data_IF_750311906907
#
_entry.id   IF_750311906907
#
_cell.length_a   1.000
_cell.length_b   1.000
_cell.length_c   1.000
_cell.angle_alpha   90.00
_cell.angle_beta   90.00
_cell.angle_gamma   90.00
#
_symmetry.space_group_name_H-M   'P 1'
#
loop_
_entity.id
_entity.type
_entity.pdbx_description
1 polymer ?
#
# COMPACT_ATOMS: atom_id res chain seq x y z
N UNK A 1 9.54 23.53 -6.77
CA UNK A 1 8.88 22.90 -6.36
C UNK A 1 9.38 21.57 -5.81
N UNK A 2 8.64 21.16 -4.75
CA UNK A 2 9.67 19.77 -4.91
C UNK A 2 8.94 18.43 -5.35
N UNK A 3 10.13 17.17 -5.84
CA UNK A 3 10.18 16.02 -6.19
C UNK A 3 8.81 15.64 -6.24
N UNK A 4 8.18 15.97 -4.57
CA UNK A 4 6.89 14.67 -3.99
C UNK A 4 5.57 15.48 -4.92
N UNK A 5 5.91 16.83 -5.12
CA UNK A 5 4.32 17.45 -5.36
C UNK A 5 4.31 17.35 -6.63
N UNK A 6 5.25 17.55 -7.20
CA UNK A 6 5.34 17.20 -8.62
C UNK A 6 4.67 15.70 -9.38
N UNK A 7 5.31 14.80 -8.74
CA UNK A 7 4.43 13.41 -8.51
C UNK A 7 3.26 13.19 -8.17
N UNK A 8 2.51 14.10 -7.56
CA UNK A 8 1.36 14.33 -6.99
C UNK A 8 0.53 14.88 -8.06
N UNK A 9 0.88 15.93 -8.67
CA UNK A 9 0.34 16.67 -9.65
C UNK A 9 0.20 16.06 -11.10
N UNK A 10 1.13 14.98 -11.29
CA UNK A 10 1.38 14.22 -12.43
C UNK A 10 -0.34 13.36 -12.12
N UNK A 11 0.29 12.79 -11.63
CA UNK A 11 -0.73 11.39 -11.27
C UNK A 11 -2.73 12.00 -11.04
N UNK A 12 -2.86 13.45 -10.34
CA UNK A 12 -4.02 13.94 -10.44
C UNK A 12 -4.42 14.54 -11.51
N UNK A 13 -3.32 14.12 -12.89
CA UNK A 13 -4.05 14.54 -14.07
C UNK A 13 -4.81 13.17 -14.63
N UNK A 14 -4.64 12.10 -14.09
CA UNK A 14 -5.28 10.89 -14.17
C UNK A 14 -6.34 10.42 -13.29
N UNK A 15 -6.24 10.88 -12.26
CA UNK A 15 -6.59 9.98 -10.87
C UNK A 15 -7.45 11.68 -10.22
N UNK A 16 -8.48 11.82 -11.01
CA UNK A 16 -9.73 13.23 -10.40
C UNK A 16 -10.39 12.98 -8.89
N UNK A 17 -9.91 13.41 -8.49
CA UNK A 17 -10.78 14.00 -7.07
C UNK A 17 -10.45 12.92 -6.17
N UNK A 18 -9.47 12.49 -5.99
CA UNK A 18 -8.84 11.46 -5.19
C UNK A 18 -7.46 11.42 -4.49
N UNK A 19 -7.61 12.95 -3.72
CA UNK A 19 -6.23 13.99 -3.39
C UNK A 19 -6.12 13.02 -2.25
N UNK A 20 -6.72 12.68 -1.18
CA UNK A 20 -6.25 11.56 -0.13
C UNK A 20 -5.68 10.29 -0.66
N UNK A 21 -6.48 9.74 -1.26
CA UNK A 21 -6.20 8.12 -1.97
C UNK A 21 -4.23 8.57 -2.64
N UNK A 22 -4.13 9.13 -3.48
CA UNK A 22 -2.78 9.62 -4.16
C UNK A 22 -1.66 9.74 -3.04
N UNK A 23 -2.37 10.81 -1.80
CA UNK A 23 -1.35 11.12 -0.63
C UNK A 23 -1.39 9.66 -0.01
N UNK A 24 -1.94 9.13 0.42
CA UNK A 24 -2.05 8.25 0.90
C UNK A 24 -0.76 7.02 0.22
N UNK A 25 -1.39 6.88 -1.10
CA UNK A 25 -0.93 5.84 -2.02
C UNK A 25 0.93 6.38 -2.24
N UNK A 26 1.07 7.50 -2.36
CA UNK A 26 2.85 7.50 -2.04
C UNK A 26 3.12 7.60 -1.37
N UNK A 27 2.76 7.93 -0.26
CA UNK A 27 3.02 7.95 1.63
C UNK A 27 3.46 6.56 1.46
N UNK A 28 3.11 5.50 1.10
CA UNK A 28 2.90 4.06 1.45
C UNK A 28 4.24 3.32 0.86
N UNK A 29 4.13 4.09 -0.75
CA UNK A 29 5.63 3.58 -1.47
C UNK A 29 7.35 4.48 -1.07
N UNK A 30 6.70 5.79 -0.78
CA UNK A 30 7.84 6.44 0.08
C UNK A 30 8.06 5.50 1.70
N UNK A 31 7.10 4.62 2.18
CA UNK A 31 7.53 4.07 3.34
C UNK A 31 7.98 2.52 3.05
N UNK A 32 8.45 2.52 1.66
CA UNK A 32 8.89 1.16 0.98
C UNK A 32 7.89 -0.05 1.35
N UNK A 33 6.15 0.33 1.42
CA UNK A 33 5.47 -0.37 1.89
C UNK A 33 4.67 -0.82 0.17
N UNK A 34 3.77 -2.15 0.03
CA UNK A 34 3.04 -2.66 -0.47
C UNK A 34 1.66 -1.78 -0.20
N UNK A 35 0.84 -2.02 -1.26
CA UNK A 35 -0.73 -1.35 -0.94
C UNK A 35 -1.61 -2.47 -1.63
N UNK A 36 -2.88 -2.61 -0.53
CA UNK A 36 -4.20 -3.37 -0.70
C UNK A 36 -5.05 -2.63 -1.14
N UNK A 37 -5.66 -2.77 -2.39
CA UNK A 37 -6.89 -1.69 -2.60
C UNK A 37 -8.22 -2.75 -2.43
N UNK A 38 -9.01 -2.23 -1.68
CA UNK A 38 -10.47 -2.51 -1.61
C UNK A 38 -11.49 -2.06 -1.77
N UNK A 39 -12.27 -2.24 -3.29
CA UNK A 39 -13.00 -1.43 -3.92
C UNK A 39 -13.50 -2.51 -4.61
N UNK A 40 -14.89 -2.12 -5.07
CA UNK A 40 -15.66 -2.44 -6.13
C UNK A 40 -14.80 -2.53 -7.69
N UNK A 41 -14.85 -3.18 -8.81
CA UNK A 41 -14.50 -3.16 -10.02
C UNK A 41 -14.71 -1.62 -10.70
N UNK A 42 -14.12 -1.00 -11.65
CA UNK A 42 -13.87 0.03 -12.40
C UNK A 42 -13.85 1.44 -11.95
N UNK A 43 -13.20 1.69 -10.21
CA UNK A 43 -12.89 2.74 -9.72
C UNK A 43 -12.11 3.18 -10.06
N UNK A 44 -10.71 2.64 -11.34
CA UNK A 44 -9.67 3.53 -10.90
C UNK A 44 -8.25 2.99 -10.64
N UNK A 45 -8.25 1.83 -10.13
CA UNK A 45 -7.35 0.85 -9.31
C UNK A 45 -6.32 1.18 -10.48
N UNK A 46 -6.38 0.53 -11.35
CA UNK A 46 -5.40 0.24 -12.73
C UNK A 46 -4.67 1.44 -13.23
N UNK A 47 -5.91 2.35 -12.98
CA UNK A 47 -5.37 3.73 -13.39
C UNK A 47 -4.48 4.97 -12.79
N UNK A 48 -4.85 4.50 -11.25
CA UNK A 48 -4.00 4.97 -10.32
C UNK A 48 -2.10 4.00 -10.63
N UNK A 49 -2.37 2.99 -10.80
CA UNK A 49 -0.80 2.28 -10.60
C UNK A 49 -0.53 2.79 -11.62
N UNK A 50 -1.08 2.72 -12.88
CA UNK A 50 -0.23 2.95 -14.06
C UNK A 50 0.31 4.95 -14.37
N UNK A 51 -0.48 5.55 -13.35
CA UNK A 51 0.15 6.91 -13.11
C UNK A 51 0.92 6.96 -12.38
N UNK A 52 1.14 6.37 -11.33
CA UNK A 52 2.43 6.29 -11.05
C UNK A 52 3.50 5.69 -11.34
N UNK A 53 3.36 5.10 -11.78
CA UNK A 53 4.66 4.18 -12.96
C UNK A 53 5.17 5.43 -13.82
N UNK A 54 4.20 5.72 -14.43
CA UNK A 54 4.46 6.70 -15.39
C UNK A 54 5.19 8.20 -14.80
N UNK A 55 4.49 8.59 -14.01
CA UNK A 55 5.09 9.94 -13.19
C UNK A 55 6.32 9.20 -12.42
N UNK A 56 6.96 8.33 -12.23
CA UNK A 56 8.47 7.92 -11.82
C UNK A 56 9.05 6.74 -12.72
N UNK A 57 8.94 6.99 -13.64
CA UNK A 57 9.37 6.27 -14.78
C UNK A 57 9.89 4.42 -14.30
N UNK A 58 8.87 3.96 -13.33
CA UNK A 58 8.82 2.64 -12.95
C UNK A 58 8.51 1.49 -13.90
N UNK A 59 9.39 0.87 -13.92
CA UNK A 59 9.33 -0.53 -14.74
C UNK A 59 7.18 -1.17 -13.98
N UNK A 60 6.48 -1.25 -14.67
CA UNK A 60 5.47 -2.03 -14.45
C UNK A 60 4.51 -3.00 -14.98
N UNK A 61 4.46 -4.06 -14.28
CA UNK A 61 3.46 -5.47 -14.74
C UNK A 61 2.40 -5.38 -13.92
N UNK A 62 1.18 -6.00 -14.76
CA UNK A 62 -0.22 -6.54 -14.33
C UNK A 62 -0.07 -7.77 -14.52
N UNK A 63 -0.85 -8.40 -13.72
CA UNK A 63 -1.35 -9.95 -13.59
C UNK A 63 -2.62 -9.66 -13.13
N UNK A 64 -3.53 -10.25 -14.24
CA UNK A 64 -4.87 -10.14 -13.51
C UNK A 64 -5.33 -11.72 -13.24
N UNK A 65 -5.28 -11.83 -11.86
CA UNK A 65 -5.41 -13.08 -10.95
C UNK A 65 -6.77 -13.94 -11.10
N UNK A 66 -6.49 -14.83 -11.91
CA UNK A 66 -7.30 -16.03 -11.99
C UNK A 66 -7.18 -17.23 -11.34
N UNK A 67 -7.92 -18.47 -11.16
CA UNK A 67 -7.59 -19.85 -10.84
C UNK A 67 -6.36 -20.46 -11.63
N UNK A 68 -6.37 -20.30 -12.71
CA UNK A 68 -4.90 -20.49 -13.93
C UNK A 68 -4.33 -20.15 -13.74
N UNK A 69 -3.90 -18.93 -12.55
CA UNK A 69 -2.21 -18.47 -12.71
C UNK A 69 -1.73 -19.33 -12.33
N UNK A 70 -0.40 -19.57 -12.41
CA UNK A 70 0.57 -20.28 -11.56
C UNK A 70 1.52 -19.43 -10.81
N UNK A 71 2.17 -20.10 -9.97
CA UNK A 71 3.55 -19.43 -8.90
C UNK A 71 4.22 -19.07 -10.29
N UNK A 72 4.49 -19.71 -11.19
CA UNK A 72 5.87 -19.78 -11.97
C UNK A 72 5.64 -18.56 -12.92
N UNK A 73 4.35 -18.54 -13.36
CA UNK A 73 3.75 -17.18 -14.06
C UNK A 73 4.53 -15.82 -12.99
N UNK A 74 4.11 -15.86 -11.93
CA UNK A 74 4.71 -14.58 -10.97
C UNK A 74 6.56 -14.73 -10.93
N UNK A 75 6.77 -15.85 -10.11
CA UNK A 75 7.90 -15.85 -10.20
C UNK A 75 9.22 -16.51 -11.33
N UNK A 76 8.63 -17.04 -12.64
CA UNK A 76 9.30 -17.16 -13.35
C UNK A 76 9.78 -18.50 -13.41
N UNK A 77 10.63 -19.24 -14.26
CA UNK A 77 10.93 -20.98 -14.27
C UNK A 77 11.86 -20.72 -15.22
N UNK A 78 12.74 -22.31 -15.00
CA UNK A 78 13.89 -22.42 -15.78
C UNK A 78 13.61 -23.42 -16.67
N UNK A 79 14.00 -22.96 -18.23
CA UNK A 79 13.96 -23.94 -19.53
C UNK A 79 14.77 -24.51 -19.95
N UNK A 80 14.74 -26.07 -20.18
CA UNK A 80 15.88 -26.54 -20.81
C UNK A 80 16.18 -25.93 -22.17
N UNK A 81 16.86 -25.51 -23.27
CA UNK A 81 17.67 -24.66 -23.60
C UNK A 81 18.02 -25.80 -24.92
N UNK A 82 17.70 -26.25 -25.90
CA UNK A 82 18.32 -27.67 -26.54
C UNK A 82 19.60 -26.80 -27.46
N UNK A 83 19.36 -25.94 -28.09
CA UNK A 83 20.70 -25.80 -28.58
C UNK A 83 21.67 -25.42 -27.57
N UNK A 84 21.90 -25.02 -26.44
CA UNK A 84 22.95 -24.53 -25.51
C UNK A 84 23.23 -26.07 -24.83
N UNK A 85 22.19 -26.79 -24.48
CA UNK A 85 21.89 -27.71 -23.38
C UNK A 85 22.01 -27.72 -22.09
N UNK A 86 21.56 -26.10 -21.51
CA UNK A 86 21.57 -25.77 -20.72
C UNK A 86 20.13 -25.30 -20.03
N UNK A 87 20.04 -25.05 -19.07
CA UNK A 87 18.53 -24.18 -18.17
C UNK A 87 19.11 -23.19 -18.06
N UNK A 88 18.00 -22.25 -18.85
CA UNK A 88 18.08 -21.14 -18.78
C UNK A 88 16.39 -20.24 -17.96
N UNK A 89 17.04 -19.16 -17.07
CA UNK A 89 15.09 -19.05 -16.53
C UNK A 89 15.42 -17.91 -17.32
N UNK A 90 13.70 -18.14 -17.12
CA UNK A 90 12.40 -17.09 -17.95
C UNK A 90 11.87 -16.08 -16.51
N UNK A 91 12.10 -15.05 -16.44
CA UNK A 91 11.86 -13.76 -15.32
C UNK A 91 10.30 -14.11 -15.70
N UNK A 92 9.93 -13.69 -14.43
CA UNK A 92 8.33 -13.93 -14.01
C UNK A 92 7.58 -12.58 -14.05
N UNK A 93 6.56 -12.26 -13.48
CA UNK A 93 6.02 -10.82 -13.85
C UNK A 93 5.82 -10.13 -12.73
N UNK A 94 7.03 -10.61 -11.68
CA UNK A 94 7.31 -9.80 -10.74
C UNK A 94 8.50 -8.97 -10.83
N UNK A 95 9.06 -9.64 -11.57
CA UNK A 95 10.53 -8.63 -11.80
C UNK A 95 10.70 -7.09 -12.67
N UNK A 96 9.73 -6.42 -11.98
CA UNK A 96 9.63 -4.96 -12.42
C UNK A 96 9.25 -4.34 -10.93
N UNK A 97 9.53 -3.00 -10.81
CA UNK A 97 9.34 -1.62 -9.88
C UNK A 97 7.99 -1.77 -9.01
N UNK A 98 6.78 -1.78 -9.95
CA UNK A 98 5.24 -1.72 -9.80
C UNK A 98 4.87 -2.68 -10.24
N UNK A 99 4.18 -3.93 -9.33
CA UNK A 99 3.66 -4.94 -10.15
C UNK A 99 2.21 -4.94 -9.18
N UNK A 100 1.21 -4.67 -10.54
CA UNK A 100 0.10 -4.91 -10.16
C UNK A 100 -1.17 -5.98 -10.13
N UNK A 101 -1.08 -6.77 -8.66
CA UNK A 101 -2.13 -7.78 -8.84
C UNK A 101 -3.23 -7.44 -8.50
N UNK A 102 -4.08 -7.91 -9.80
CA UNK A 102 -5.55 -7.77 -9.71
C UNK A 102 -6.13 -8.78 -9.30
N UNK A 103 -7.14 -8.71 -8.89
CA UNK A 103 -7.92 -9.49 -7.89
C UNK A 103 -7.26 -10.90 -7.52
N UNK A 104 -6.19 -10.52 -6.85
CA UNK A 104 -5.24 -11.42 -5.80
C UNK A 104 -6.17 -12.58 -5.14
N UNK A 105 -7.34 -12.21 -4.88
CA UNK A 105 -8.08 -12.95 -3.90
C UNK A 105 -8.89 -13.96 -4.88
N UNK A 106 -8.82 -14.16 -5.78
CA UNK A 106 -9.45 -15.29 -7.31
C UNK A 106 -8.58 -16.33 -7.53
N UNK A 107 -6.91 -16.49 -7.32
CA UNK A 107 -6.34 -17.39 -7.08
C UNK A 107 -5.65 -18.04 -6.57
N UNK A 108 -5.20 -19.34 -6.83
CA UNK A 108 -4.51 -20.22 -5.68
C UNK A 108 -3.95 -19.97 -4.35
N UNK A 109 -4.52 -20.32 -3.06
CA UNK A 109 -3.17 -19.81 -2.44
C UNK A 109 -1.70 -20.26 -2.40
N UNK A 110 -1.50 -21.15 -3.09
CA UNK A 110 -0.37 -21.36 -3.71
C UNK A 110 0.81 -19.96 -4.37
N UNK A 111 -0.43 -19.84 -5.37
CA UNK A 111 -0.06 -18.23 -6.29
C UNK A 111 0.11 -17.20 -5.30
N UNK A 112 -0.73 -17.06 -4.20
CA UNK A 112 -0.59 -16.22 -3.21
C UNK A 112 0.77 -16.02 -2.51
N UNK A 113 0.85 -17.49 -1.96
CA UNK A 113 1.65 -17.24 -1.01
C UNK A 113 3.14 -16.99 -1.56
N UNK A 114 3.58 -17.21 -3.21
CA UNK A 114 4.40 -17.35 -4.35
C UNK A 114 4.58 -15.40 -3.96
N UNK A 115 3.58 -14.63 -4.39
CA UNK A 115 3.94 -13.31 -4.51
C UNK A 115 4.27 -13.05 -2.74
N UNK A 116 3.73 -13.39 -2.32
CA UNK A 116 3.33 -12.57 -0.58
C UNK A 116 5.05 -13.20 0.19
N UNK A 117 5.60 -14.05 -0.32
CA UNK A 117 7.12 -14.46 -0.12
C UNK A 117 7.91 -13.41 -0.60
N UNK A 118 7.70 -13.17 -2.42
CA UNK A 118 8.20 -12.05 -2.98
C UNK A 118 8.32 -10.25 -2.18
N UNK A 119 7.02 -10.34 -1.65
CA UNK A 119 6.88 -9.40 -1.58
C UNK A 119 7.57 -8.88 0.66
N UNK A 120 8.07 -10.37 0.78
CA UNK A 120 8.76 -9.95 2.44
C UNK A 120 10.40 -10.03 1.69
N UNK A 121 10.54 -10.94 0.98
CA UNK A 121 11.79 -11.10 0.74
C UNK A 121 12.67 -10.32 -0.38
N UNK A 122 11.71 -9.12 -1.09
CA UNK A 122 12.14 -8.88 -1.85
C UNK A 122 13.59 -9.96 -2.94
N UNK A 123 13.14 -11.29 -3.04
CA UNK A 123 13.98 -11.70 -3.73
C UNK A 123 12.74 -13.16 -4.43
N UNK A 124 13.54 -13.95 -5.78
CA UNK A 124 12.33 -14.83 -6.57
C UNK A 124 13.37 -15.92 -6.02
N UNK A 125 13.51 -17.40 -5.73
CA UNK A 125 13.98 -17.97 -5.80
C UNK A 125 13.73 -19.15 -6.23
N UNK A 126 14.45 -19.70 -7.85
CA UNK A 126 13.67 -20.67 -8.50
C UNK A 126 15.22 -21.61 -8.80
N UNK A 127 15.07 -22.97 -8.69
CA UNK A 127 15.92 -24.30 -8.64
C UNK A 127 16.74 -24.20 -7.69
N UNK A 128 16.50 -23.16 -6.48
CA UNK A 128 18.01 -23.16 -5.99
C UNK A 128 18.42 -22.06 -5.70
N UNK A 129 18.38 -21.27 -6.81
CA UNK A 129 19.09 -19.86 -7.08
C UNK A 129 18.02 -18.76 -6.73
N UNK A 130 18.78 -17.59 -5.81
CA UNK A 130 17.73 -16.61 -5.48
C UNK A 130 18.02 -15.22 -6.23
N UNK A 131 17.38 -14.51 -7.06
CA UNK A 131 17.20 -13.53 -7.27
C UNK A 131 16.60 -12.50 -7.09
N UNK A 132 17.41 -11.25 -7.05
CA UNK A 132 16.99 -9.92 -5.95
C UNK A 132 15.93 -9.54 -7.63
N UNK A 133 14.52 -8.74 -6.73
CA UNK A 133 13.98 -8.42 -7.32
C UNK A 133 14.32 -6.46 -8.08
N UNK A 134 13.55 -6.01 -8.85
CA UNK A 134 13.84 -4.59 -9.39
C UNK A 134 13.97 -3.37 -8.04
N UNK A 135 15.21 -3.09 -7.55
CA UNK A 135 14.82 -1.70 -6.59
C UNK A 135 14.14 -0.51 -6.94
N UNK A 136 13.24 0.01 -6.35
CA UNK A 136 12.30 0.02 -5.58
C UNK A 136 10.90 -1.23 -5.78
N UNK A 137 10.79 -1.78 -4.86
CA UNK A 137 10.03 -3.07 -5.62
C UNK A 137 8.67 -2.73 -4.47
N UNK A 138 7.55 -2.63 -5.52
CA UNK A 138 6.33 -2.11 -4.59
C UNK A 138 4.95 -2.99 -5.34
N UNK A 139 4.33 -3.80 -4.50
CA UNK A 139 3.26 -4.40 -4.59
C UNK A 139 1.67 -4.05 -4.67
N UNK A 140 1.02 -3.05 -5.77
CA UNK A 140 -0.44 -3.13 -5.27
C UNK A 140 -1.23 -3.97 -5.73
N UNK A 141 -1.72 -4.37 -4.98
CA UNK A 141 -3.00 -5.57 -5.18
C UNK A 141 -4.15 -5.25 -4.92
N UNK A 142 -5.22 -5.51 -6.15
CA UNK A 142 -6.50 -5.12 -5.70
C UNK A 142 -7.68 -6.88 -5.13
N UNK A 143 -8.03 -6.63 -4.41
CA UNK A 143 -9.32 -7.76 -4.01
C UNK A 143 -10.72 -6.85 -3.84
N UNK A 144 -11.68 -7.92 -4.64
CA UNK A 144 -12.72 -7.35 -4.39
C UNK A 144 -13.78 -7.65 -2.86
N UNK A 145 -14.26 -6.51 -2.32
CA UNK A 145 -15.22 -6.95 -1.14
C UNK A 145 -15.15 -7.96 -0.71
N UNK A 146 -15.85 -8.42 0.53
CA UNK A 146 -16.20 -10.22 0.96
C UNK A 146 -17.34 -10.90 0.76
N UNK A 147 -17.83 -11.64 0.00
CA UNK A 147 -18.44 -12.06 -0.72
C UNK A 147 -19.10 -12.59 -2.03
N UNK A 148 -17.94 -11.66 -3.02
CA UNK A 148 -17.94 -11.95 -4.08
C UNK A 148 -17.72 -13.66 -4.63
N UNK A 149 -18.62 -13.93 -5.34
CA UNK A 149 -18.44 -15.46 -6.38
C UNK A 149 -17.45 -15.50 -6.47
N UNK A 150 -16.66 -17.31 -6.33
CA UNK A 150 -15.27 -17.30 -6.71
C UNK A 150 -14.32 -17.05 -6.33
N UNK A 151 -14.19 -15.95 -4.96
CA UNK A 151 -13.29 -15.32 -4.20
C UNK A 151 -12.66 -15.85 -2.83
N UNK A 152 -11.75 -16.41 -2.59
CA UNK A 152 -10.86 -17.14 -1.35
C UNK A 152 -9.92 -15.35 -0.82
N UNK A 153 -10.59 -15.78 0.46
CA UNK A 153 -9.84 -14.70 1.45
C UNK A 153 -8.72 -14.73 1.73
N UNK A 154 -7.55 -14.05 1.71
CA UNK A 154 -6.25 -13.88 2.10
C UNK A 154 -6.65 -13.84 3.68
N UNK A 155 -5.74 -15.06 4.37
CA UNK A 155 -5.83 -15.04 5.37
C UNK A 155 -4.77 -14.30 6.26
N UNK A 156 -5.32 -13.67 7.60
CA UNK A 156 -4.77 -12.25 8.45
C UNK A 156 -3.88 -12.28 8.47
N UNK A 157 -2.57 -13.48 8.23
CA UNK A 157 -1.02 -13.18 8.33
C UNK A 157 -0.65 -12.68 7.32
N UNK A 158 -1.06 -13.07 5.77
CA UNK A 158 -1.38 -12.38 4.60
C UNK A 158 -1.37 -11.16 4.30
N UNK A 159 -2.13 -10.73 4.83
CA UNK A 159 -3.16 -9.37 5.08
C UNK A 159 -2.10 -8.44 5.41
N UNK A 160 -1.49 -8.86 6.84
CA UNK A 160 -0.55 -8.24 7.18
C UNK A 160 0.61 -7.37 6.90
N UNK A 161 1.03 -8.27 5.60
CA UNK A 161 2.30 -8.11 4.97
C UNK A 161 1.60 -6.47 4.19
N UNK A 162 1.00 -6.54 3.39
CA UNK A 162 0.62 -5.10 3.00
C UNK A 162 0.51 -3.81 4.28
N UNK A 163 1.24 -3.27 3.12
CA UNK A 163 1.49 -1.67 4.59
C UNK A 163 0.43 -1.02 5.16
N UNK A 164 -0.90 -0.90 3.83
CA UNK A 164 -1.74 0.14 4.02
C UNK A 164 -2.95 -1.10 3.13
N UNK A 165 -4.00 -1.05 4.06
CA UNK A 165 -5.29 -1.30 2.89
C UNK A 165 -6.30 0.06 2.63
N UNK A 166 -6.01 0.25 1.47
CA UNK A 166 -7.26 1.55 1.60
C UNK A 166 -8.50 1.39 0.25
N UNK A 167 -8.98 2.31 -0.02
CA UNK A 167 -10.36 2.27 -0.47
C UNK A 167 -10.16 3.69 -2.03
N UNK A 168 -10.87 3.97 -2.94
CA UNK A 168 -10.62 4.50 -3.44
C UNK A 168 -12.44 5.27 -3.60
N UNK A 169 -12.74 4.06 -3.23
CA UNK A 169 -14.34 4.65 -3.61
C UNK A 169 -14.94 5.03 -4.91
N UNK A 170 -16.34 5.08 -5.29
CA UNK A 170 -16.99 5.73 -6.21
C UNK A 170 -16.57 6.99 -6.63
N UNK A 171 -16.70 7.58 -7.84
CA UNK A 171 -15.89 8.75 -8.67
C UNK A 171 -17.26 9.33 -8.25
N UNK A 172 -16.52 11.07 -7.95
CA UNK A 172 -17.43 12.26 -7.77
C UNK A 172 -18.80 12.53 -8.81
N UNK A 173 -20.01 12.88 -8.81
CA UNK A 173 -20.91 12.99 -9.26
C UNK A 173 -20.14 13.86 -11.09
N UNK A 174 -19.99 14.37 -10.86
CA UNK A 174 -18.91 15.20 -11.83
C UNK A 174 -17.90 14.32 -13.11
N UNK A 175 -17.03 13.63 -12.44
CA UNK A 175 -16.46 12.46 -13.07
C UNK A 175 -16.99 11.29 -13.20
N UNK A 176 -17.90 10.71 -13.09
CA UNK A 176 -19.31 9.59 -13.13
C UNK A 176 -20.37 10.43 -14.47
N UNK A 177 -20.15 11.08 -14.55
CA UNK A 177 -21.22 12.20 -15.40
C UNK A 177 -20.00 12.08 -16.92
N UNK A 178 -18.64 12.47 -16.51
CA UNK A 178 -17.55 12.45 -17.65
C UNK A 178 -17.34 11.03 -18.22
N UNK A 179 -17.55 9.93 -17.08
CA UNK A 179 -16.76 8.50 -17.66
C UNK A 179 -18.64 8.26 -18.79
N UNK A 180 -19.36 8.54 -18.05
CA UNK A 180 -20.20 8.02 -19.13
C UNK A 180 -20.76 8.75 -20.15
N UNK A 181 -20.07 9.70 -20.27
CA UNK A 181 -20.23 10.76 -21.96
C UNK A 181 -19.07 10.15 -22.46
N UNK A 182 -18.12 9.28 -21.93
CA UNK A 182 -17.28 8.08 -23.24
C UNK A 182 -15.89 9.69 -22.56
N UNK A 183 -16.00 10.56 -22.08
CA UNK A 183 -14.70 11.45 -21.79
C UNK A 183 -13.57 11.10 -21.25
N UNK A 184 -13.57 9.62 -20.39
CA UNK A 184 -12.47 8.60 -19.79
C UNK A 184 -11.50 8.21 -20.68
N UNK A 185 -10.34 9.10 -20.70
CA UNK A 185 -9.00 8.46 -21.31
C UNK A 185 -8.39 7.49 -21.00
N UNK A 186 -8.30 6.61 -21.83
CA UNK A 186 -7.79 5.67 -21.00
C UNK A 186 -6.40 5.72 -20.35
N UNK A 187 -6.05 4.84 -19.24
CA UNK A 187 -5.21 4.95 -18.85
C UNK A 187 -3.45 5.60 -19.58
N UNK A 188 -3.69 4.83 -20.72
CA UNK A 188 -2.75 4.83 -21.45
C UNK A 188 -2.99 6.25 -22.52
N UNK A 189 -3.63 7.00 -22.69
CA UNK A 189 -3.87 8.27 -23.28
C UNK A 189 -3.35 9.34 -22.20
N UNK A 190 -3.81 9.22 -21.17
CA UNK A 190 -2.65 10.19 -20.19
C UNK A 190 -1.39 10.64 -20.79
N UNK A 191 -1.41 12.21 -20.98
CA UNK A 191 0.01 12.49 -21.07
C UNK A 191 0.74 12.86 -19.61
N UNK A 192 0.78 11.68 -19.02
CA UNK A 192 1.72 11.84 -17.91
C UNK A 192 3.10 12.13 -18.06
N UNK A 193 3.79 12.92 -17.44
CA UNK A 193 5.40 13.01 -17.53
C UNK A 193 6.17 12.35 -16.47
N UNK A 194 7.43 11.93 -17.29
CA UNK A 194 7.96 11.30 -15.82
C UNK A 194 8.65 12.46 -15.37
N UNK A 195 8.57 12.62 -14.06
CA UNK A 195 9.16 13.50 -12.98
C UNK A 195 9.96 13.01 -12.05
N UNK A 196 9.99 11.74 -12.29
CA UNK A 196 11.31 11.03 -10.71
C UNK A 196 11.92 9.80 -12.02
N UNK A 197 12.61 9.41 -11.50
CA UNK A 197 12.99 7.77 -11.55
C UNK A 197 13.06 6.81 -10.39
N UNK A 198 12.92 5.87 -11.11
CA UNK A 198 13.06 4.39 -9.35
C UNK A 198 14.50 4.89 -8.70
N UNK A 199 15.31 5.35 -9.05
CA UNK A 199 16.43 6.00 -8.01
C UNK A 199 16.01 7.03 -7.18
N UNK A 200 15.42 7.93 -7.90
CA UNK A 200 14.71 8.73 -7.22
C UNK A 200 13.76 8.74 -5.97
N UNK A 201 13.24 7.49 -6.49
CA UNK A 201 12.51 7.03 -5.41
C UNK A 201 12.67 6.70 -4.10
N UNK A 202 13.98 5.69 -3.98
CA UNK A 202 14.90 5.19 -3.61
C UNK A 202 15.77 6.07 -2.57
N UNK A 203 16.24 7.14 -3.22
CA UNK A 203 16.89 8.10 -2.20
C UNK A 203 15.65 9.05 -1.45
N UNK A 204 14.31 9.34 -1.89
CA UNK A 204 13.06 9.47 -1.13
C UNK A 204 12.80 8.46 -0.07
N UNK A 205 12.83 7.38 -0.17
CA UNK A 205 12.59 6.49 1.18
C UNK A 205 14.02 6.84 2.07
N UNK A 206 14.93 6.58 1.72
CA UNK A 206 16.13 7.17 2.62
C UNK A 206 15.84 8.54 3.61
N UNK A 207 15.53 9.71 3.11
CA UNK A 207 14.65 10.68 3.43
C UNK A 207 14.00 10.68 4.16
N UNK A 208 12.87 9.65 4.23
CA UNK A 208 11.68 9.71 4.87
C UNK A 208 12.31 8.95 6.03
N UNK A 209 12.95 8.23 5.98
CA UNK A 209 13.70 7.08 6.96
C UNK A 209 14.47 8.01 8.23
N UNK A 210 15.14 9.16 7.72
CA UNK A 210 15.59 10.53 8.67
C UNK A 210 14.65 11.22 9.09
N UNK A 211 13.04 10.75 8.91
CA UNK A 211 12.05 12.06 9.57
C UNK A 211 12.00 11.62 11.02
N UNK A 212 12.22 12.57 11.75
CA UNK A 212 12.23 12.07 13.54
C UNK A 212 10.80 12.03 13.88
N UNK A 213 11.27 11.04 14.87
CA UNK A 213 9.51 10.82 15.68
C UNK A 213 10.55 10.88 17.32
N UNK A 214 9.65 11.73 17.89
CA UNK A 214 9.87 11.46 19.67
C UNK A 214 9.19 10.53 20.29
N UNK A 215 9.94 9.95 21.44
CA UNK A 215 9.64 8.75 22.19
C UNK A 215 7.79 8.43 22.55
N UNK A 216 7.62 9.99 22.61
CA UNK A 216 5.97 10.07 23.34
C UNK A 216 5.17 9.98 21.76
N UNK A 217 5.65 10.34 20.74
CA UNK A 217 5.06 9.28 19.30
C UNK A 217 5.08 7.74 19.54
N UNK A 218 6.28 7.15 19.69
CA UNK A 218 5.82 5.96 19.72
C UNK A 218 5.25 5.58 20.75
N UNK A 219 5.19 6.36 21.64
CA UNK A 219 4.82 5.22 23.23
C UNK A 219 2.96 5.39 22.39
N UNK A 220 2.67 6.80 21.83
CA UNK A 220 1.31 6.93 21.55
C UNK A 220 0.48 6.23 20.44
N UNK A 221 1.63 5.76 19.47
CA UNK A 221 1.33 4.27 18.46
C UNK A 221 0.91 3.24 19.30
N UNK A 222 2.01 2.98 20.16
CA UNK A 222 1.82 1.72 20.71
C UNK A 222 0.50 1.87 21.81
N UNK A 223 -0.21 2.91 22.26
CA UNK A 223 -1.04 2.33 23.62
C UNK A 223 -2.26 2.85 22.09
N UNK A 224 -1.94 3.11 20.79
CA UNK A 224 -3.23 3.06 19.93
C UNK A 224 -3.41 2.09 19.94
N UNK A 225 -2.07 0.69 19.09
CA UNK A 225 -2.49 -0.54 19.19
C UNK A 225 -2.86 -1.43 20.21
N UNK A 226 -2.68 -1.14 21.07
CA UNK A 226 -3.00 -1.47 22.55
C UNK A 226 -4.21 -2.09 22.77
N UNK A 227 -4.70 -0.60 22.77
CA UNK A 227 -6.41 -0.36 23.07
C UNK A 227 -6.75 -1.19 21.22
N UNK A 228 -6.38 -1.63 20.35
CA UNK A 228 -7.08 -2.52 19.82
C UNK A 228 -6.54 -4.03 20.07
N UNK A 229 -6.03 -4.66 21.14
CA UNK A 229 -6.13 -5.65 21.19
C UNK A 229 -6.42 -5.75 22.67
N UNK A 230 -6.98 -5.16 23.42
CA UNK A 230 -8.23 -4.69 24.83
C UNK A 230 -9.43 -4.40 24.45
N UNK A 231 -9.79 -3.99 23.21
CA UNK A 231 -10.95 -3.55 23.03
C UNK A 231 -12.69 -5.01 23.64
N UNK A 232 -13.02 -4.59 23.54
CA UNK A 232 -14.13 -5.62 23.42
C UNK A 232 -14.67 -5.89 22.67
N UNK A 233 -14.28 -5.47 21.48
CA UNK A 233 -15.42 -5.79 19.93
C UNK A 233 -14.00 -6.27 18.77
N UNK A 234 -13.11 -6.84 19.33
CA UNK A 234 -11.63 -7.04 18.58
C UNK A 234 -11.59 -8.46 18.89
N UNK A 235 -11.63 -9.24 17.87
CA UNK A 235 -11.38 -10.74 18.44
C UNK A 235 -9.56 -10.72 18.31
N UNK A 236 -8.95 -10.22 17.15
CA UNK A 236 -7.37 -10.31 16.74
C UNK A 236 -7.07 -8.56 16.97
N UNK A 237 -6.25 -8.36 17.69
CA UNK A 237 -5.55 -6.88 17.89
C UNK A 237 -4.22 -6.69 16.76
N UNK A 238 -3.89 -5.34 16.38
CA UNK A 238 -2.98 -4.68 15.52
C UNK A 238 -1.48 -6.01 16.01
N UNK A 239 -0.72 -6.85 15.14
CA UNK A 239 0.63 -7.16 15.13
C UNK A 239 1.82 -6.24 15.71
N UNK A 240 2.86 -6.16 16.02
CA UNK A 240 4.18 -5.56 16.07
C UNK A 240 4.70 -5.08 14.49
N UNK A 241 3.93 -6.00 13.27
CA UNK A 241 4.40 -5.33 12.19
C UNK A 241 3.76 -3.96 11.72
N UNK A 242 2.61 -4.43 12.54
CA UNK A 242 1.36 -3.18 11.94
C UNK A 242 1.50 -1.52 12.76
N UNK A 243 2.38 -2.10 14.57
CA UNK A 243 3.45 -0.93 14.73
C UNK A 243 4.35 -0.44 13.87
N UNK A 244 4.71 -1.29 13.34
CA UNK A 244 6.21 -0.60 12.37
C UNK A 244 5.68 -0.11 11.31
N UNK A 245 4.28 -0.37 10.56
CA UNK A 245 3.74 0.20 9.82
C UNK A 245 3.21 1.95 9.51
N UNK A 246 2.32 1.50 10.81
CA UNK A 246 2.37 2.65 11.52
C UNK A 246 3.36 4.18 11.69
N UNK A 247 4.40 3.64 12.51
CA UNK A 247 5.60 4.64 12.34
C UNK A 247 5.75 5.16 10.80
N UNK A 248 6.75 3.71 9.96
CA UNK A 248 6.71 3.99 8.83
C UNK A 248 5.90 4.99 8.07
N UNK A 249 4.62 4.72 8.03
CA UNK A 249 3.61 5.98 7.46
C UNK A 249 3.46 7.17 7.90
N UNK A 250 3.82 7.26 9.33
CA UNK A 250 3.11 8.44 9.63
C UNK A 250 4.72 9.26 9.41
N UNK A 251 6.04 8.56 9.52
CA UNK A 251 7.25 9.53 9.08
C UNK A 251 6.77 9.83 7.32
N UNK A 252 6.63 9.07 6.83
CA UNK A 252 5.86 9.64 5.04
C UNK A 252 4.98 10.30 5.23
N UNK A 253 3.98 10.51 5.80
CA UNK A 253 3.09 11.39 6.02
C UNK A 253 3.38 12.83 6.31
N UNK A 254 4.03 12.53 7.23
CA UNK A 254 4.91 13.83 7.64
C UNK A 254 6.06 14.56 6.53
N UNK A 255 6.74 14.09 6.07
CA UNK A 255 8.11 14.05 4.76
C UNK A 255 6.92 14.75 3.82
N UNK A 256 5.74 14.62 3.42
CA UNK A 256 5.04 14.60 2.63
C UNK A 256 4.28 16.01 2.33
N UNK A 257 4.12 16.37 4.03
CA UNK A 257 3.19 17.58 4.69
C UNK A 257 4.78 18.70 4.66
N UNK A 258 6.01 18.33 4.23
CA UNK A 258 7.41 19.40 4.00
C UNK A 258 7.86 19.31 5.49
N UNK A 259 7.68 18.18 6.32
CA UNK A 259 8.13 18.70 8.04
C UNK A 259 8.81 17.30 8.09
N UNK A 260 10.62 17.62 8.52
CA UNK A 260 11.48 16.92 9.39
C UNK A 260 10.87 15.82 10.57
N UNK A 261 9.87 16.15 10.82
CA UNK A 261 9.12 15.23 12.10
C UNK A 261 7.69 15.04 12.55
N UNK A 262 7.19 13.97 13.09
CA UNK A 262 6.08 13.38 13.23
C UNK A 262 5.08 14.20 14.43
N UNK A 263 4.24 14.37 14.13
CA UNK A 263 3.63 15.02 15.28
C UNK A 263 2.50 14.39 14.94
N UNK A 264 1.47 14.31 16.07
CA UNK A 264 0.48 12.90 16.28
C UNK A 264 -0.50 12.86 15.99
N UNK A 265 -1.16 13.89 14.71
CA UNK A 265 -2.02 14.29 13.76
C UNK A 265 -1.87 13.22 12.81
N UNK A 266 -0.25 12.81 12.25
CA UNK A 266 0.48 12.46 10.94
C UNK A 266 -0.33 11.25 11.46
N UNK A 267 -0.07 10.33 12.77
CA UNK A 267 -0.60 8.91 12.82
C UNK A 267 -1.75 8.75 13.04
N UNK A 268 -3.15 9.82 13.49
CA UNK A 268 -4.25 9.28 13.20
C UNK A 268 -4.43 9.74 11.66
N UNK A 269 -3.89 10.28 10.86
CA UNK A 269 -4.24 10.28 9.47
C UNK A 269 -3.84 9.25 8.64
N UNK A 270 -3.08 8.11 9.20
CA UNK A 270 -2.68 7.06 8.51
C UNK A 270 -3.37 5.74 9.51
N UNK A 271 -3.35 5.97 10.48
CA UNK A 271 -3.95 4.73 11.71
C UNK A 271 -4.99 3.62 10.87
N UNK A 272 -6.46 4.29 10.45
CA UNK A 272 -7.24 3.20 10.40
C UNK A 272 -6.74 2.86 8.67
N UNK A 273 -6.14 3.06 8.05
CA UNK A 273 -5.47 2.55 7.04
C UNK A 273 -4.49 1.24 6.80
N UNK A 274 -3.45 1.80 8.04
CA UNK A 274 -2.80 0.57 8.48
C UNK A 274 -3.54 -0.61 9.44
N UNK A 275 -4.49 -0.25 9.90
CA UNK A 275 -4.94 -0.97 10.97
C UNK A 275 -6.19 -1.99 10.77
N UNK A 276 -7.27 -1.26 9.91
CA UNK A 276 -8.44 -1.89 9.67
C UNK A 276 -8.22 -3.26 9.09
N UNK A 277 -7.42 -3.55 8.08
CA UNK A 277 -7.14 -4.84 7.65
C UNK A 277 -6.22 -6.25 8.47
N UNK A 278 -6.02 -5.56 9.54
CA UNK A 278 -5.03 -6.03 10.63
C UNK A 278 -6.28 -6.71 11.82
N UNK A 279 -6.85 -6.17 12.18
CA UNK A 279 -8.35 -6.34 12.98
C UNK A 279 -9.20 -7.22 12.80
N UNK A 280 -9.12 -8.06 13.73
CA UNK A 280 -10.35 -9.17 13.39
C UNK A 280 -11.47 -8.87 14.50
N UNK A 281 -12.96 -8.67 14.34
CA UNK A 281 -14.39 -8.09 14.92
C UNK A 281 -14.41 -9.51 15.45
N UNK A 282 -15.20 -9.61 16.76
CA UNK A 282 -15.53 -10.52 17.82
C UNK A 282 -17.18 -10.60 17.15
N UNK A 283 -17.68 -11.92 17.59
CA UNK A 283 -19.22 -11.78 17.12
C UNK A 283 -20.00 -11.20 17.98
N UNK A 284 -19.67 -10.09 19.18
CA UNK A 284 -20.48 -9.39 19.57
C UNK A 284 -20.55 -8.27 18.67
N UNK A 285 -19.32 -7.64 18.17
CA UNK A 285 -18.99 -6.87 17.28
C UNK A 285 -20.19 -6.71 15.84
N UNK A 286 -20.30 -7.91 15.25
CA UNK A 286 -21.15 -8.60 14.24
C UNK A 286 -22.32 -8.28 14.93
N UNK A 287 -22.92 -8.92 16.11
CA UNK A 287 -24.32 -9.22 16.38
C UNK A 287 -24.76 -7.38 16.34
N UNK A 288 -23.94 -6.38 17.36
CA UNK A 288 -23.97 -5.07 17.13
C UNK A 288 -23.85 -4.03 16.16
N UNK A 289 -23.62 -4.57 14.76
CA UNK A 289 -23.40 -3.83 13.40
C UNK A 289 -22.41 -3.05 13.47
N UNK A 290 -21.24 -3.25 14.27
CA UNK A 290 -20.12 -2.42 14.25
C UNK A 290 -19.42 -2.78 13.31
N UNK A 291 -18.56 -1.76 12.52
CA UNK A 291 -17.58 -1.93 11.87
C UNK A 291 -16.05 -1.81 12.61
N UNK A 292 -15.63 -2.48 11.44
CA UNK A 292 -13.86 -1.69 11.96
C UNK A 292 -13.66 -0.81 11.78
N UNK A 293 -14.27 0.47 11.11
CA UNK A 293 -13.96 1.80 11.21
C UNK A 293 -14.46 2.28 12.50
N UNK A 294 -15.46 2.02 12.63
CA UNK A 294 -16.27 2.77 14.15
C UNK A 294 -15.54 1.97 15.25
N UNK A 295 -14.95 1.07 15.10
CA UNK A 295 -14.01 0.60 16.24
C UNK A 295 -12.76 1.75 16.27
N UNK A 296 -12.00 1.51 15.28
CA UNK A 296 -10.75 2.51 15.37
C UNK A 296 -10.95 4.01 15.11
N UNK A 297 -12.43 4.24 14.64
CA UNK A 297 -12.39 5.95 15.51
C UNK A 297 -12.89 5.84 16.78
N UNK A 298 -13.10 4.88 17.34
CA UNK A 298 -13.55 5.20 18.76
C UNK A 298 -12.04 5.35 19.63
N UNK A 299 -11.26 4.27 19.55
CA UNK A 299 -9.94 3.90 19.63
C UNK A 299 -9.18 5.69 19.73
N UNK A 300 -9.03 6.12 18.47
CA UNK A 300 -8.91 7.60 18.21
C UNK A 300 -8.76 8.33 18.95
N UNK A 301 -10.51 8.30 19.02
CA UNK A 301 -10.80 9.24 20.39
C UNK A 301 -10.57 9.35 22.04
N UNK A 302 -10.15 7.76 22.12
CA UNK A 302 -10.26 7.68 23.71
C UNK A 302 -8.72 7.71 23.84
N UNK A 303 -7.85 7.21 23.21
CA UNK A 303 -6.10 7.40 23.49
C UNK A 303 -5.76 9.03 23.20
N UNK A 304 -5.22 9.11 24.65
CA UNK A 304 -5.00 11.04 24.88
C UNK A 304 -3.93 11.17 24.06
N UNK A 305 -3.87 11.88 23.02
CA UNK A 305 -2.86 12.24 22.23
C UNK A 305 -1.57 12.87 22.66
N UNK A 306 -0.32 12.91 22.83
CA UNK A 306 0.69 13.10 23.26
C UNK A 306 0.75 15.16 23.08
N UNK A 307 0.87 16.15 24.73
CA UNK A 307 1.22 16.96 23.76
C UNK A 307 1.93 17.67 23.12
N UNK A 308 2.40 17.87 21.69
CA UNK A 308 3.95 18.62 21.16
C UNK A 308 4.01 20.05 21.88
N UNK A 309 5.38 19.68 23.10
CA UNK A 309 5.85 21.04 23.49
C UNK A 309 6.94 21.39 22.99
N UNK A 310 6.24 22.00 21.83
CA UNK A 310 7.21 23.24 21.08
C UNK A 310 8.57 23.58 22.05
N UNK A 311 9.38 23.38 22.70
CA UNK A 311 10.80 23.77 23.16
C UNK A 311 10.55 25.34 22.31
N UNK A 312 9.97 26.86 22.47
CA UNK A 312 10.77 27.83 22.17
C UNK A 312 12.02 27.60 22.08
N UNK A 313 12.92 27.96 21.21
CA UNK A 313 14.09 28.39 21.67
C UNK A 313 14.58 29.73 22.03
N UNK A 314 14.98 29.44 23.47
CA UNK A 314 15.50 30.07 24.75
C UNK A 314 16.57 30.88 23.82
N UNK A 315 16.39 32.31 23.53
CA UNK A 315 17.60 33.55 23.60
C UNK A 315 18.20 33.02 24.94
N UNK A 316 19.34 32.76 24.55
CA UNK A 316 20.46 33.07 25.49
C UNK A 316 21.00 34.44 24.92
N UNK A 317 21.10 34.64 26.26
CA UNK A 317 21.68 36.35 26.08
C UNK A 317 22.88 35.93 27.20
#
# INVERSE_FOLDING_TARGET
MNNEQLVIDEVKKAVKGKDDCIIKAFAAFLAGGHILLEDVPGVGKTTLAVAFSRAMALVNHRVQFTPDVLPADILGFSMYQKQTGEFVYREGAVMCNLFLADEINRTSPKTQSALLEVMEEGNVTVDGISRKVPEPFIVMATQNPKGSAGTQLLPESQLDRFMICMSMGYPSHDAEVDIAKGKSVKADEYTIKPVMNAQGLVEMQGEVEQVFIHDSIYSYIVDLVDATRTSPYIELGVSPRGTIACVRMAKAYAYLSGRSYVIPSDVVSVFADVTKHRIVLNTKARVSHVSELSVIDEILKAVKQPTTYVKKAGNRD
#
